data_IF_325020227088
#
_entry.id   IF_325020227088
#
_cell.length_a   1.000
_cell.length_b   1.000
_cell.length_c   1.000
_cell.angle_alpha   90.00
_cell.angle_beta   90.00
_cell.angle_gamma   90.00
#
_symmetry.space_group_name_H-M   'P 1'
#
loop_
_entity.id
_entity.type
_entity.pdbx_description
1 polymer ?
#
# COMPACT_ATOMS: atom_id res chain seq x y z
N UNK A 1 10.42 39.92 30.31
CA UNK A 1 9.15 39.90 30.55
C UNK A 1 8.14 38.50 30.15
N UNK A 2 8.82 37.26 31.16
CA UNK A 2 8.16 35.94 31.31
C UNK A 2 6.94 35.91 32.12
N UNK A 3 5.70 35.52 31.71
CA UNK A 3 4.82 35.52 31.91
C UNK A 3 4.35 33.91 32.25
N UNK A 4 4.60 33.10 33.89
CA UNK A 4 4.12 31.93 34.01
C UNK A 4 3.02 31.71 34.10
N UNK A 5 2.67 31.02 33.34
CA UNK A 5 1.20 30.53 33.70
C UNK A 5 1.20 29.10 34.53
N UNK A 6 1.02 29.57 36.09
CA UNK A 6 0.59 28.24 36.98
C UNK A 6 -0.70 28.08 36.93
N UNK A 7 -1.36 26.91 36.26
CA UNK A 7 -2.52 26.38 36.55
C UNK A 7 -2.55 24.97 37.49
N UNK A 8 -2.77 25.05 38.48
CA UNK A 8 -2.96 24.78 40.16
C UNK A 8 -4.46 24.24 39.65
N UNK A 9 -4.29 23.18 39.20
CA UNK A 9 -5.97 21.99 38.78
C UNK A 9 -5.90 21.53 40.21
N UNK A 10 -6.67 22.59 41.15
CA UNK A 10 -7.46 21.38 42.76
C UNK A 10 -8.11 20.97 42.23
N UNK A 11 -8.01 19.38 41.90
CA UNK A 11 -8.64 18.65 41.78
C UNK A 11 -9.68 18.27 43.49
N UNK A 12 -11.04 19.28 43.24
CA UNK A 12 -12.10 19.03 44.11
C UNK A 12 -12.73 17.73 43.82
N UNK A 13 -13.19 16.99 44.54
CA UNK A 13 -14.21 15.86 44.39
C UNK A 13 -14.86 16.48 43.50
N UNK A 14 -15.61 16.12 42.16
CA UNK A 14 -16.79 16.45 41.82
C UNK A 14 -18.16 15.61 42.91
N UNK A 15 -18.64 16.95 43.64
CA UNK A 15 -19.80 17.15 44.22
C UNK A 15 -21.18 16.82 42.97
N UNK A 16 -21.17 15.62 42.57
CA UNK A 16 -22.52 15.57 42.08
C UNK A 16 -23.65 15.37 42.79
N UNK A 17 -23.70 16.29 42.92
CA UNK A 17 -25.81 16.51 43.55
C UNK A 17 -26.60 15.45 43.32
N UNK A 18 -26.43 15.06 44.56
CA UNK A 18 -27.59 13.44 44.44
C UNK A 18 -28.73 13.96 44.03
N UNK A 19 -29.14 14.83 43.97
CA UNK A 19 -30.75 15.54 44.12
C UNK A 19 -31.01 15.56 42.78
N UNK A 20 -30.11 14.91 41.47
CA UNK A 20 -30.51 15.16 40.08
C UNK A 20 -31.22 13.72 39.90
N UNK A 21 -30.93 12.69 40.31
CA UNK A 21 -30.81 11.16 40.08
C UNK A 21 -32.15 10.58 40.69
N UNK A 22 -33.05 11.06 40.34
CA UNK A 22 -34.74 10.49 39.95
C UNK A 22 -35.38 10.24 38.35
N UNK A 23 -34.84 10.92 37.72
CA UNK A 23 -35.69 10.92 36.62
C UNK A 23 -34.99 9.39 35.44
N UNK A 24 -35.76 8.66 34.85
CA UNK A 24 -35.17 8.02 34.02
C UNK A 24 -34.66 8.25 32.39
N UNK A 25 -33.40 7.92 32.37
CA UNK A 25 -32.58 8.47 31.27
C UNK A 25 -33.13 7.60 29.92
N UNK A 26 -33.75 8.42 28.59
CA UNK A 26 -34.37 7.80 27.51
C UNK A 26 -33.04 8.16 26.41
N UNK A 27 -32.57 7.13 26.19
CA UNK A 27 -31.48 6.66 25.08
C UNK A 27 -32.02 5.89 23.79
N UNK A 28 -32.49 7.04 22.44
CA UNK A 28 -32.61 6.42 21.59
C UNK A 28 -31.12 6.12 20.68
N UNK A 29 -31.47 4.92 20.23
CA UNK A 29 -30.21 4.40 19.32
C UNK A 29 -30.72 3.83 17.81
N UNK A 30 -30.11 4.71 16.76
CA UNK A 30 -30.04 4.33 15.54
C UNK A 30 -29.28 3.62 14.75
N UNK A 31 -29.27 2.45 14.90
CA UNK A 31 -28.00 1.45 14.25
C UNK A 31 -28.11 1.67 12.82
N UNK A 32 -26.88 1.82 11.40
CA UNK A 32 -27.01 1.77 10.47
C UNK A 32 -26.78 0.24 10.55
N UNK A 33 -27.23 -0.94 9.63
CA UNK A 33 -26.64 -2.07 9.67
C UNK A 33 -26.74 -2.57 7.91
N UNK A 34 -25.87 -3.21 7.58
CA UNK A 34 -26.01 -3.90 6.37
C UNK A 34 -26.94 -5.51 6.34
N UNK A 35 -27.69 -5.52 5.38
CA UNK A 35 -28.75 -6.84 5.39
C UNK A 35 -28.14 -8.09 5.34
N UNK A 36 -27.60 -8.38 4.42
CA UNK A 36 -27.00 -9.34 3.50
C UNK A 36 -25.49 -9.22 3.58
N UNK A 37 -25.56 -10.97 4.48
CA UNK A 37 -23.69 -11.29 4.57
C UNK A 37 -23.34 -10.82 3.36
N UNK A 38 -22.33 -10.04 2.90
CA UNK A 38 -21.34 -9.49 1.89
C UNK A 38 -19.97 -10.63 1.20
N UNK A 39 -20.28 -10.94 -0.06
CA UNK A 39 -19.21 -12.10 -0.81
C UNK A 39 -17.77 -12.12 -0.04
N UNK A 40 -17.54 -10.93 0.51
CA UNK A 40 -16.28 -11.05 1.46
C UNK A 40 -15.89 -11.28 3.10
N UNK A 41 -17.44 -11.51 3.35
CA UNK A 41 -17.28 -12.00 5.00
C UNK A 41 -17.37 -11.03 6.15
N UNK A 42 -17.90 -9.31 5.38
CA UNK A 42 -17.65 -8.17 6.51
C UNK A 42 -18.62 -8.70 7.49
N UNK A 43 -17.90 -8.50 9.09
CA UNK A 43 -18.72 -9.25 10.20
C UNK A 43 -19.37 -8.17 10.90
N UNK A 44 -19.91 -7.27 10.13
CA UNK A 44 -20.63 -6.21 10.56
C UNK A 44 -22.17 -6.58 9.84
N UNK A 45 -22.42 -7.37 9.18
CA UNK A 45 -23.71 -7.40 8.79
C UNK A 45 -25.18 -7.91 10.04
N UNK A 46 -26.06 -7.70 10.03
CA UNK A 46 -27.33 -7.92 10.67
C UNK A 46 -27.50 -9.22 11.88
N UNK A 47 -27.19 -10.00 10.56
CA UNK A 47 -27.30 -11.73 11.24
C UNK A 47 -26.32 -11.98 11.93
N UNK A 48 -25.00 -11.38 11.90
CA UNK A 48 -23.67 -11.24 12.98
C UNK A 48 -24.18 -10.60 14.34
N UNK A 49 -24.23 -9.41 13.99
CA UNK A 49 -24.24 -8.73 15.22
C UNK A 49 -25.41 -8.11 16.09
N UNK A 50 -26.29 -8.77 15.40
CA UNK A 50 -27.96 -8.19 15.88
C UNK A 50 -28.01 -9.45 17.30
N UNK A 51 -27.47 -10.61 17.58
CA UNK A 51 -28.00 -10.92 19.01
C UNK A 51 -27.32 -10.62 19.75
N UNK A 52 -25.82 -9.95 19.21
CA UNK A 52 -24.71 -9.08 20.29
C UNK A 52 -25.47 -8.06 21.01
N UNK A 53 -26.08 -6.86 20.07
CA UNK A 53 -26.95 -6.14 20.14
C UNK A 53 -28.51 -6.40 21.48
N UNK A 54 -29.24 -7.33 21.02
CA UNK A 54 -30.23 -7.81 21.59
C UNK A 54 -29.66 -8.26 23.04
N UNK A 55 -28.35 -8.94 23.01
CA UNK A 55 -28.36 -9.50 24.34
C UNK A 55 -27.41 -8.29 25.27
N UNK A 56 -26.68 -6.75 24.87
CA UNK A 56 -26.31 -6.34 25.00
C UNK A 56 -26.92 -5.22 25.71
N UNK A 57 -28.76 -5.13 25.18
CA UNK A 57 -29.71 -3.96 25.82
C UNK A 57 -30.55 -5.05 26.69
N UNK A 58 -30.70 -6.29 26.68
CA UNK A 58 -31.17 -7.19 27.98
C UNK A 58 -30.23 -6.84 28.98
N UNK A 59 -29.18 -6.71 29.04
CA UNK A 59 -28.03 -7.09 29.91
C UNK A 59 -28.20 -5.49 30.54
N UNK A 60 -28.60 -4.39 29.65
CA UNK A 60 -27.99 -2.44 30.12
C UNK A 60 -29.15 -2.74 31.11
N UNK A 61 -30.35 -3.47 30.26
CA UNK A 61 -31.58 -3.16 31.30
C UNK A 61 -31.86 -3.94 32.48
N UNK A 62 -30.69 -4.69 32.94
CA UNK A 62 -30.91 -5.69 33.86
C UNK A 62 -30.17 -4.77 35.00
N UNK A 63 -28.97 -4.47 34.43
CA UNK A 63 -27.82 -3.13 34.81
C UNK A 63 -27.84 -2.00 35.28
N UNK A 64 -29.30 -1.43 34.77
CA UNK A 64 -29.12 -0.52 34.62
C UNK A 64 -31.18 -0.05 34.62
N UNK A 65 -31.78 -0.21 35.77
CA UNK A 65 -33.06 -0.23 35.60
C UNK A 65 -33.52 1.17 35.00
N UNK A 66 -32.70 2.39 35.53
CA UNK A 66 -33.21 3.54 35.15
C UNK A 66 -32.31 4.46 33.81
N UNK A 67 -32.47 3.25 33.09
CA UNK A 67 -31.61 3.30 31.65
C UNK A 67 -32.86 2.75 30.61
N UNK A 68 -33.37 3.56 30.32
CA UNK A 68 -34.51 3.20 29.26
C UNK A 68 -33.72 2.97 27.41
N UNK A 69 -33.31 2.28 26.87
CA UNK A 69 -32.35 2.19 25.50
C UNK A 69 -33.82 1.77 24.87
N UNK A 70 -33.77 2.13 23.40
CA UNK A 70 -34.48 1.54 21.92
C UNK A 70 -33.06 1.52 20.85
N UNK A 71 -33.29 0.81 20.62
CA UNK A 71 -32.58 0.85 19.49
C UNK A 71 -33.44 0.22 17.75
N UNK A 72 -33.17 1.30 17.09
CA UNK A 72 -33.90 1.29 15.46
C UNK A 72 -32.34 0.64 14.79
N UNK A 73 -32.70 -0.32 13.99
CA UNK A 73 -31.93 -0.69 13.24
C UNK A 73 -32.51 -0.10 11.46
N UNK A 74 -31.60 0.50 11.40
CA UNK A 74 -31.38 0.97 9.41
C UNK A 74 -31.27 0.02 8.87
N UNK A 75 -31.92 -0.83 8.05
CA UNK A 75 -31.36 -2.07 7.23
C UNK A 75 -31.37 -1.24 6.04
N UNK A 76 -30.15 -2.07 5.34
CA UNK A 76 -29.96 -1.61 3.83
C UNK A 76 -31.07 -1.89 2.54
N UNK A 77 -31.33 -0.94 1.82
CA UNK A 77 -32.01 -1.13 0.75
C UNK A 77 -31.61 -2.51 -0.18
N UNK A 78 -32.50 -3.44 -0.34
CA UNK A 78 -32.32 -4.32 -1.15
C UNK A 78 -31.60 -4.47 -2.86
N UNK A 79 -31.85 -3.14 -2.98
CA UNK A 79 -30.75 -2.23 -3.64
C UNK A 79 -29.79 -2.57 -4.17
N UNK A 80 -29.22 -1.79 -2.84
CA UNK A 80 -27.73 -1.97 -2.17
C UNK A 80 -26.89 -2.99 -2.08
N UNK A 81 -26.19 -3.36 -3.13
CA UNK A 81 -25.53 -5.04 -3.11
C UNK A 81 -24.11 -5.00 -2.51
N UNK A 82 -23.56 -3.99 -2.20
CA UNK A 82 -22.10 -3.23 -1.91
C UNK A 82 -22.52 -2.30 -0.20
N UNK A 83 -21.34 -2.67 0.66
CA UNK A 83 -21.19 -2.10 2.15
C UNK A 83 -20.77 -0.76 1.68
N UNK A 84 -19.90 -0.39 0.35
CA UNK A 84 -20.01 1.35 -0.26
C UNK A 84 -21.32 1.73 -0.97
N UNK A 85 -21.91 0.93 -1.75
CA UNK A 85 -23.21 1.33 -2.12
C UNK A 85 -24.27 2.13 -0.56
N UNK A 86 -24.24 1.33 0.20
CA UNK A 86 -24.98 1.55 1.06
C UNK A 86 -24.57 2.88 2.33
N UNK A 87 -23.57 2.81 2.54
CA UNK A 87 -22.46 3.61 2.98
C UNK A 87 -22.74 5.24 2.24
N UNK A 88 -23.00 4.79 1.01
CA UNK A 88 -23.45 6.35 0.78
C UNK A 88 -25.14 6.84 0.95
N UNK A 89 -25.75 5.57 0.86
CA UNK A 89 -27.32 5.74 0.98
C UNK A 89 -27.58 6.16 2.39
N UNK A 90 -26.88 5.24 3.35
CA UNK A 90 -26.92 4.93 4.91
C UNK A 90 -27.52 6.57 5.41
N UNK A 91 -26.88 7.56 4.65
CA UNK A 91 -26.89 9.03 5.79
C UNK A 91 -28.22 9.34 5.55
N UNK A 92 -28.54 9.44 3.98
CA UNK A 92 -29.69 9.45 3.90
C UNK A 92 -31.14 9.23 4.40
N UNK A 93 -30.91 7.94 4.16
CA UNK A 93 -31.95 6.88 4.86
C UNK A 93 -32.16 6.79 5.99
N UNK A 94 -31.10 7.21 7.50
CA UNK A 94 -31.08 7.91 8.80
C UNK A 94 -31.34 9.07 8.60
N UNK A 95 -31.22 10.15 8.11
CA UNK A 95 -31.79 11.92 7.95
C UNK A 95 -33.54 11.07 7.96
N UNK A 96 -33.88 10.87 6.78
CA UNK A 96 -35.27 10.04 6.08
C UNK A 96 -35.87 9.63 8.03
N UNK A 97 -35.21 8.88 8.10
CA UNK A 97 -35.93 8.53 9.67
C UNK A 97 -35.83 9.53 10.43
N UNK A 98 -34.55 10.06 10.83
CA UNK A 98 -34.49 10.72 12.33
C UNK A 98 -35.45 11.85 12.29
N UNK A 99 -35.17 12.67 11.28
CA UNK A 99 -36.50 14.02 10.64
C UNK A 99 -37.88 13.53 10.29
N UNK A 100 -37.91 12.90 10.19
CA UNK A 100 -39.61 11.60 10.03
C UNK A 100 -40.18 11.45 10.92
N UNK A 101 -39.55 11.18 11.93
CA UNK A 101 -40.33 11.01 13.28
C UNK A 101 -40.66 12.41 13.74
N UNK A 102 -41.44 12.94 13.60
CA UNK A 102 -42.39 14.06 14.08
C UNK A 102 -43.16 14.29 15.01
N UNK A 103 -43.17 12.84 15.74
CA UNK A 103 -43.53 13.58 17.28
C UNK A 103 -42.94 12.48 18.11
N UNK A 104 -42.03 11.41 17.64
CA UNK A 104 -41.64 10.66 18.67
C UNK A 104 -40.92 11.12 19.52
N UNK A 105 -41.40 10.85 21.00
CA UNK A 105 -40.71 11.08 22.27
C UNK A 105 -39.28 11.71 22.20
N UNK A 106 -38.91 13.03 22.54
CA UNK A 106 -37.75 13.06 22.67
C UNK A 106 -37.11 12.38 23.29
N UNK A 107 -36.79 11.37 23.05
CA UNK A 107 -35.18 10.74 23.95
C UNK A 107 -34.27 11.95 24.72
N UNK A 108 -33.32 12.04 25.76
CA UNK A 108 -32.67 12.83 26.53
C UNK A 108 -31.52 12.42 25.90
N UNK A 109 -30.85 11.23 25.04
CA UNK A 109 -29.63 11.15 24.08
C UNK A 109 -30.27 10.47 23.11
N UNK A 110 -29.92 10.90 21.87
CA UNK A 110 -29.65 10.24 20.61
C UNK A 110 -28.33 9.55 20.59
N UNK A 111 -27.81 8.37 20.35
CA UNK A 111 -26.89 7.34 19.49
C UNK A 111 -26.90 7.16 17.96
N UNK A 112 -25.81 7.37 17.18
CA UNK A 112 -25.98 6.93 15.81
C UNK A 112 -24.52 6.04 16.13
N UNK A 113 -25.08 4.59 15.74
CA UNK A 113 -24.20 3.31 15.53
C UNK A 113 -24.11 3.16 13.72
N UNK A 114 -22.60 3.74 12.85
CA UNK A 114 -23.05 3.69 11.76
C UNK A 114 -22.20 2.08 11.28
N UNK A 115 -22.47 1.68 9.98
CA UNK A 115 -22.16 0.50 9.68
C UNK A 115 -20.52 0.47 9.42
N UNK A 116 -19.44 -0.53 9.80
CA UNK A 116 -18.39 -0.68 9.13
C UNK A 116 -18.43 -0.86 8.32
N UNK A 117 -18.41 -0.18 6.90
CA UNK A 117 -18.53 -0.55 6.14
C UNK A 117 -17.63 0.81 4.86
N UNK A 118 -17.48 2.05 5.66
CA UNK A 118 -16.10 2.77 5.04
C UNK A 118 -16.77 3.74 6.60
N UNK A 119 -15.08 4.51 6.62
CA UNK A 119 -14.82 5.21 7.70
C UNK A 119 -16.05 6.52 7.55
N UNK A 120 -16.68 6.76 8.94
CA UNK A 120 -17.24 7.78 9.52
C UNK A 120 -17.65 9.17 8.89
N UNK A 121 -17.08 9.32 7.51
CA UNK A 121 -16.94 10.81 6.80
C UNK A 121 -18.41 11.39 6.40
N UNK A 122 -19.29 10.45 6.08
CA UNK A 122 -20.93 11.31 5.81
C UNK A 122 -21.66 11.89 6.98
N UNK A 123 -21.08 11.02 8.12
CA UNK A 123 -21.89 11.33 9.22
C UNK A 123 -21.77 12.46 10.21
N UNK A 124 -20.11 12.75 10.23
CA UNK A 124 -19.45 14.17 10.73
C UNK A 124 -20.35 15.22 9.96
N UNK A 125 -21.11 15.17 8.79
CA UNK A 125 -21.57 15.87 8.18
C UNK A 125 -23.00 16.01 8.47
N UNK A 126 -23.78 15.13 8.94
CA UNK A 126 -25.07 14.85 9.37
C UNK A 126 -25.35 15.38 10.54
N UNK A 127 -24.10 15.31 11.44
CA UNK A 127 -24.07 15.69 13.06
C UNK A 127 -23.58 17.19 13.55
N UNK A 128 -23.63 17.64 12.21
CA UNK A 128 -23.12 19.80 12.59
C UNK A 128 -24.26 20.48 13.01
N UNK A 129 -25.15 19.65 13.28
CA UNK A 129 -26.19 20.63 14.22
C UNK A 129 -26.65 19.66 15.10
N UNK A 130 -26.00 18.74 15.80
CA UNK A 130 -26.39 18.04 16.82
C UNK A 130 -25.37 17.95 18.00
N UNK A 131 -25.65 18.23 19.07
CA UNK A 131 -24.66 18.52 20.24
C UNK A 131 -23.74 16.89 20.05
N UNK A 132 -22.50 17.03 19.77
CA UNK A 132 -21.98 15.55 19.50
C UNK A 132 -21.47 15.32 20.95
N UNK A 133 -21.64 14.23 21.04
CA UNK A 133 -21.17 13.57 22.46
C UNK A 133 -19.79 12.65 21.80
N UNK A 134 -18.95 13.21 21.69
CA UNK A 134 -17.50 12.39 21.10
C UNK A 134 -17.22 12.03 22.36
N UNK A 135 -17.42 11.09 22.86
CA UNK A 135 -16.23 10.22 23.33
C UNK A 135 -14.78 9.78 23.62
N UNK A 136 -14.29 10.89 23.59
CA UNK A 136 -12.59 10.59 23.26
C UNK A 136 -12.34 10.09 24.62
N UNK A 137 -12.06 8.89 24.87
CA UNK A 137 -11.94 8.62 26.39
C UNK A 137 -10.75 6.93 26.29
N UNK A 138 -10.15 7.04 27.49
CA UNK A 138 -9.67 5.23 27.26
C UNK A 138 -10.83 4.99 28.52
N UNK A 139 -10.99 3.44 28.00
CA UNK A 139 -12.32 2.96 29.06
C UNK A 139 -11.28 2.07 29.64
N UNK A 140 -11.50 1.96 30.87
CA UNK A 140 -10.89 0.63 31.40
C UNK A 140 -11.85 -0.15 31.88
N UNK A 141 -11.74 -1.47 30.79
CA UNK A 141 -12.51 -2.69 31.07
C UNK A 141 -11.49 -3.73 32.02
N UNK A 142 -12.43 -4.65 32.70
CA UNK A 142 -11.74 -6.16 32.73
C UNK A 142 -11.26 -6.48 32.08
N UNK A 143 -11.25 -6.65 30.62
CA UNK A 143 -10.44 -6.67 29.56
C UNK A 143 -9.17 -6.18 29.62
N UNK A 144 -9.23 -5.28 29.57
CA UNK A 144 -8.02 -3.99 30.04
C UNK A 144 -8.27 -2.85 29.37
N UNK A 145 -7.20 -1.27 28.60
CA UNK A 145 -8.15 -0.54 28.48
C UNK A 145 -8.18 -0.85 26.77
N UNK A 146 -9.33 0.42 26.54
CA UNK A 146 -9.49 0.33 25.22
C UNK A 146 -9.67 1.93 25.31
N UNK A 147 -8.84 2.48 23.97
CA UNK A 147 -8.80 4.08 23.47
C UNK A 147 -9.68 3.98 22.51
N UNK A 148 -10.60 4.42 22.23
CA UNK A 148 -11.19 5.12 21.26
C UNK A 148 -10.38 6.43 20.28
N UNK A 149 -10.03 6.56 19.14
CA UNK A 149 -9.35 7.65 19.14
C UNK A 149 -10.13 8.93 18.66
N UNK A 150 -9.55 10.18 18.21
CA UNK A 150 -9.96 11.19 17.54
C UNK A 150 -11.28 10.77 16.57
N UNK A 151 -11.19 10.08 15.77
CA UNK A 151 -11.93 9.75 14.50
C UNK A 151 -13.24 8.94 14.47
N UNK A 152 -13.33 7.99 16.04
CA UNK A 152 -14.58 7.02 17.00
C UNK A 152 -13.99 5.77 16.56
N UNK A 153 -12.79 5.47 15.85
CA UNK A 153 -12.40 4.08 15.93
C UNK A 153 -11.70 3.58 17.26
N UNK A 154 -11.73 2.37 17.16
CA UNK A 154 -10.84 1.83 18.84
C UNK A 154 -9.45 1.39 17.93
N UNK A 155 -8.65 2.20 18.93
CA UNK A 155 -7.23 1.98 18.58
C UNK A 155 -6.63 0.80 19.45
N UNK A 156 -6.63 -0.47 18.52
CA UNK A 156 -5.87 -1.51 19.20
C UNK A 156 -5.01 -1.77 19.60
N UNK A 157 -4.26 -2.50 21.23
CA UNK A 157 -2.92 -2.45 21.37
C UNK A 157 -2.65 -3.49 20.37
N UNK A 158 -1.46 -3.39 19.66
CA UNK A 158 -0.53 -4.24 19.22
C UNK A 158 0.75 -4.57 19.63
N UNK A 159 0.74 -5.88 19.92
CA UNK A 159 1.83 -7.05 20.55
C UNK A 159 3.12 -7.90 19.35
N UNK A 160 3.61 -7.54 19.52
CA UNK A 160 5.14 -8.10 18.68
C UNK A 160 5.96 -9.14 19.43
N UNK A 161 5.25 -10.61 19.21
CA UNK A 161 5.18 -11.74 20.58
C UNK A 161 6.68 -12.32 19.54
N UNK A 162 7.03 -13.13 20.27
CA UNK A 162 8.48 -14.20 19.94
C UNK A 162 8.20 -15.69 20.70
N UNK A 163 8.31 -16.49 20.04
CA UNK A 163 8.79 -17.96 20.82
C UNK A 163 9.72 -18.13 21.38
N UNK A 164 10.12 -18.22 22.71
CA UNK A 164 11.11 -18.10 23.21
C UNK A 164 11.27 -19.70 22.93
N UNK A 165 13.08 -19.77 22.38
CA UNK A 165 13.85 -21.37 22.31
C UNK A 165 13.87 -22.38 23.29
N UNK A 166 14.13 -21.81 24.77
CA UNK A 166 14.52 -22.68 25.70
C UNK A 166 13.11 -23.06 26.63
N UNK A 167 11.86 -21.96 26.47
CA UNK A 167 11.03 -22.78 27.01
C UNK A 167 9.80 -22.85 26.04
N UNK A 168 10.32 -22.57 24.69
CA UNK A 168 8.99 -22.39 23.82
C UNK A 168 7.59 -22.17 23.53
N UNK A 169 7.50 -21.10 25.13
CA UNK A 169 6.44 -20.27 25.12
C UNK A 169 6.28 -18.76 24.47
N UNK A 170 5.49 -18.18 23.73
CA UNK A 170 5.11 -17.24 23.32
C UNK A 170 5.21 -16.10 24.11
N UNK A 171 6.17 -14.99 24.04
CA UNK A 171 6.76 -14.11 24.54
C UNK A 171 6.29 -12.68 23.80
N UNK A 172 5.64 -11.66 24.32
CA UNK A 172 5.52 -10.65 23.94
C UNK A 172 6.79 -9.89 24.28
N UNK A 173 7.29 -9.13 22.88
CA UNK A 173 8.91 -8.57 23.56
C UNK A 173 8.52 -7.34 22.80
N UNK A 174 7.55 -6.79 21.96
CA UNK A 174 7.36 -5.30 21.65
C UNK A 174 5.54 -4.82 22.07
N UNK A 175 5.26 -4.34 22.24
CA UNK A 175 3.94 -3.33 22.32
C UNK A 175 3.42 -2.09 22.31
N UNK A 176 2.89 -1.82 21.27
CA UNK A 176 2.23 -0.18 20.97
C UNK A 176 1.52 0.31 21.62
N UNK A 177 2.01 1.24 22.30
CA UNK A 177 1.37 2.31 23.34
C UNK A 177 -0.18 3.04 22.10
N UNK A 178 -1.58 2.55 22.30
CA UNK A 178 -2.53 3.05 21.54
C UNK A 178 -2.96 4.29 21.82
N UNK A 179 -2.18 4.98 23.22
CA UNK A 179 -3.20 6.73 23.50
C UNK A 179 -1.39 7.22 22.68
N UNK A 180 -0.05 6.91 22.31
CA UNK A 180 1.11 7.47 21.70
C UNK A 180 1.58 7.30 20.40
N UNK A 181 0.61 6.05 19.56
CA UNK A 181 1.68 5.24 18.93
C UNK A 181 2.73 4.59 18.80
N UNK A 182 3.79 4.46 20.24
CA UNK A 182 5.26 4.51 20.66
C UNK A 182 4.58 3.20 20.49
N UNK A 183 6.21 2.43 20.16
CA UNK A 183 6.85 1.01 20.42
C UNK A 183 7.12 0.65 21.61
N UNK A 184 6.83 0.07 22.68
CA UNK A 184 7.63 0.00 23.98
C UNK A 184 7.91 -1.11 23.94
N UNK A 185 9.46 -1.42 23.91
CA UNK A 185 10.12 -2.74 24.46
C UNK A 185 9.73 -3.35 25.34
N UNK A 186 9.05 -4.34 25.63
CA UNK A 186 8.31 -5.01 27.07
C UNK A 186 9.80 -5.66 27.48
N UNK A 187 10.43 -6.53 26.16
CA UNK A 187 12.05 -7.83 26.96
C UNK A 187 12.72 -7.67 25.52
N UNK A 188 14.28 -7.69 25.85
CA UNK A 188 15.29 -7.57 24.50
C UNK A 188 14.58 -9.05 23.55
N UNK A 189 14.65 -8.81 22.26
CA UNK A 189 14.73 -9.76 21.03
C UNK A 189 15.66 -10.49 20.93
N UNK A 190 15.44 -11.31 21.05
CA UNK A 190 16.41 -12.54 20.26
C UNK A 190 16.60 -12.59 19.40
N UNK A 191 17.86 -13.20 18.57
CA UNK A 191 17.76 -13.16 16.96
C UNK A 191 18.44 -14.21 16.92
N UNK A 192 18.62 -14.93 16.42
CA UNK A 192 18.62 -16.65 15.95
C UNK A 192 20.57 -16.16 15.75
N UNK A 193 21.03 -16.18 15.10
CA UNK A 193 22.53 -15.04 14.59
C UNK A 193 23.20 -14.24 15.61
N UNK A 194 22.60 -13.63 16.72
CA UNK A 194 22.94 -12.59 17.55
C UNK A 194 22.99 -11.69 17.29
N UNK A 195 23.58 -11.37 15.72
CA UNK A 195 23.25 -9.84 14.84
C UNK A 195 21.89 -9.13 14.42
N UNK A 196 21.68 -8.06 15.31
CA UNK A 196 20.88 -6.99 14.71
C UNK A 196 20.97 -5.77 14.81
N UNK A 197 20.20 -5.06 13.84
CA UNK A 197 19.43 -5.89 13.14
C UNK A 197 19.53 -6.43 11.73
N UNK A 198 18.78 -7.76 11.22
CA UNK A 198 18.74 -8.21 10.20
C UNK A 198 18.68 -7.23 9.20
N UNK A 199 19.36 -7.33 7.62
CA UNK A 199 19.62 -6.32 7.11
C UNK A 199 18.10 -6.49 6.34
N UNK A 200 17.57 -5.36 6.29
CA UNK A 200 16.15 -5.60 5.24
C UNK A 200 16.26 -5.41 3.62
N UNK A 201 17.67 -5.49 3.39
CA UNK A 201 18.01 -5.67 2.08
C UNK A 201 19.33 -7.45 2.40
N UNK A 202 18.92 -8.29 0.98
CA UNK A 202 20.30 -9.42 1.10
C UNK A 202 21.70 -8.41 0.73
N UNK A 203 22.82 -9.14 1.10
CA UNK A 203 24.13 -8.88 0.76
C UNK A 203 23.86 -8.44 -0.88
N UNK A 204 23.77 -9.27 -1.15
CA UNK A 204 23.87 -9.03 -3.28
C UNK A 204 22.36 -7.80 -3.46
N UNK A 205 21.69 -7.23 -2.89
CA UNK A 205 20.40 -6.64 -2.84
C UNK A 205 19.36 -8.37 -3.98
N UNK A 206 18.32 -7.64 -3.70
CA UNK A 206 17.09 -8.23 -4.13
C UNK A 206 17.12 -8.70 -5.48
N UNK A 207 17.86 -8.09 -6.40
CA UNK A 207 18.09 -8.60 -7.79
C UNK A 207 19.89 -9.12 -8.26
N UNK A 208 20.77 -9.12 -7.22
CA UNK A 208 21.41 -9.95 -7.48
C UNK A 208 22.47 -8.69 -7.43
N UNK A 209 21.90 -7.42 -8.09
CA UNK A 209 22.68 -6.23 -8.99
C UNK A 209 23.44 -5.40 -7.92
N UNK A 210 23.36 -5.71 -6.64
CA UNK A 210 23.99 -4.74 -5.62
C UNK A 210 25.74 -4.99 -5.80
N UNK A 211 26.44 -3.42 -5.46
CA UNK A 211 27.75 -3.44 -6.13
C UNK A 211 28.54 -4.46 -5.30
N UNK A 212 28.30 -5.28 -3.89
CA UNK A 212 29.25 -6.12 -3.52
C UNK A 212 28.85 -7.69 -4.10
N UNK A 213 28.63 -7.76 -4.94
CA UNK A 213 28.65 -9.00 -5.61
C UNK A 213 28.36 -9.03 -7.28
N UNK A 214 28.53 -7.67 -7.95
CA UNK A 214 28.66 -7.38 -9.24
C UNK A 214 30.58 -8.07 -9.04
N UNK A 215 30.11 -9.12 -10.05
CA UNK A 215 31.09 -9.52 -10.59
C UNK A 215 31.83 -8.44 -11.28
N UNK A 216 33.50 -7.76 -10.87
CA UNK A 216 34.13 -6.72 -11.76
C UNK A 216 33.72 -7.09 -12.98
N UNK A 217 33.25 -6.75 -14.42
CA UNK A 217 33.40 -7.04 -15.34
C UNK A 217 34.92 -7.17 -15.92
N UNK A 218 35.38 -8.74 -16.37
CA UNK A 218 36.07 -9.12 -16.49
C UNK A 218 36.56 -8.63 -17.54
N UNK A 219 37.95 -7.83 -17.40
CA UNK A 219 38.50 -6.79 -18.34
C UNK A 219 38.86 -7.56 -19.51
N UNK A 220 38.86 -8.59 -19.77
CA UNK A 220 39.34 -9.70 -20.72
C UNK A 220 37.87 -8.92 -21.91
N UNK A 221 36.75 -9.19 -21.26
CA UNK A 221 35.55 -9.12 -22.31
C UNK A 221 35.55 -7.84 -23.35
N UNK A 222 36.17 -6.66 -22.74
CA UNK A 222 35.75 -5.29 -23.86
C UNK A 222 36.84 -5.10 -24.05
N UNK A 223 38.52 -5.48 -23.73
CA UNK A 223 39.07 -4.73 -24.53
C UNK A 223 39.59 -5.52 -25.30
N UNK A 224 39.42 -6.82 -25.65
CA UNK A 224 38.96 -7.51 -26.87
C UNK A 224 39.01 -7.07 -28.06
N UNK A 225 37.67 -6.94 -28.16
CA UNK A 225 37.21 -6.37 -29.00
C UNK A 225 37.07 -5.16 -29.76
N UNK A 226 37.90 -3.93 -28.97
CA UNK A 226 38.17 -2.78 -28.94
C UNK A 226 39.80 -2.70 -29.92
N UNK A 227 40.65 -3.71 -29.12
CA UNK A 227 42.13 -3.62 -29.65
C UNK A 227 42.04 -4.54 -31.48
N UNK A 228 40.85 -5.75 -31.56
CA UNK A 228 40.82 -6.24 -32.72
C UNK A 228 40.37 -4.97 -33.58
N UNK A 229 39.41 -4.36 -33.30
CA UNK A 229 38.95 -3.64 -34.43
C UNK A 229 39.84 -2.51 -34.65
N UNK A 230 40.23 -2.17 -34.15
CA UNK A 230 41.69 -1.17 -34.22
C UNK A 230 42.29 -1.50 -34.74
N UNK A 231 43.76 -2.94 -34.38
CA UNK A 231 44.47 -3.06 -35.33
C UNK A 231 43.71 -3.61 -37.22
N UNK A 232 42.58 -4.61 -36.95
CA UNK A 232 41.95 -4.26 -37.91
C UNK A 232 41.91 -3.06 -39.22
N UNK A 233 41.48 -1.83 -38.43
CA UNK A 233 41.22 -0.59 -39.11
C UNK A 233 42.57 -0.04 -39.77
N UNK A 234 43.47 -0.51 -38.54
CA UNK A 234 45.31 0.27 -38.99
C UNK A 234 45.79 -0.58 -40.35
N UNK A 235 45.20 -1.96 -40.61
CA UNK A 235 45.95 -2.66 -41.83
C UNK A 235 44.96 -2.63 -42.76
N UNK A 236 43.70 -1.74 -42.13
CA UNK A 236 43.03 -1.68 -44.19
C UNK A 236 43.24 -0.35 -43.88
N UNK A 237 43.91 0.56 -43.55
CA UNK A 237 44.35 2.06 -43.99
C UNK A 237 45.67 1.45 -44.42
N UNK A 238 46.47 0.79 -44.30
CA UNK A 238 47.76 0.66 -44.66
C UNK A 238 47.90 -0.38 -45.92
N UNK A 239 46.76 -1.06 -45.92
CA UNK A 239 46.89 -1.43 -47.60
C UNK A 239 46.14 -0.78 -48.23
N UNK A 240 45.17 0.04 -47.69
CA UNK A 240 44.67 1.22 -48.90
C UNK A 240 45.71 2.31 -49.46
N UNK A 241 46.52 2.59 -48.21
CA UNK A 241 47.81 3.45 -48.32
C UNK A 241 48.82 3.23 -49.62
N UNK A 242 49.15 1.62 -49.21
CA UNK A 242 50.00 0.64 -50.54
C UNK A 242 49.93 0.83 -51.90
N UNK A 243 48.43 0.57 -51.86
CA UNK A 243 47.34 0.65 -53.08
C UNK A 243 47.47 1.71 -53.68
N UNK A 244 47.45 3.13 -52.79
CA UNK A 244 47.48 3.96 -53.99
C UNK A 244 48.60 4.82 -53.75
N UNK A 245 49.85 3.99 -53.22
CA UNK A 245 51.42 4.66 -53.41
C UNK A 245 51.98 3.78 -54.13
N UNK A 246 51.54 2.75 -54.66
CA UNK A 246 52.09 1.97 -55.73
C UNK A 246 52.45 2.62 -56.73
N UNK A 247 53.56 2.58 -57.09
CA UNK A 247 53.86 3.16 -58.40
C UNK A 247 53.78 2.55 -59.90
N UNK A 248 53.22 1.19 -60.01
CA UNK A 248 52.82 0.86 -60.57
C UNK A 248 51.76 1.83 -61.80
N UNK A 249 50.40 2.17 -60.82
CA UNK A 249 49.69 2.56 -61.55
C UNK A 249 50.09 4.00 -62.23
N UNK A 250 51.07 4.23 -61.86
CA UNK A 250 51.61 5.58 -62.12
C UNK A 250 52.07 5.67 -63.32
N UNK A 251 52.51 4.65 -63.58
CA UNK A 251 53.46 4.54 -65.23
C UNK A 251 52.34 4.22 -66.25
N UNK A 252 51.42 3.31 -65.90
CA UNK A 252 50.23 3.12 -66.99
C UNK A 252 49.50 4.24 -67.77
N UNK A 253 49.21 5.73 -66.94
CA UNK A 253 48.71 6.32 -66.88
C UNK A 253 49.76 7.67 -67.95
N UNK A 254 50.68 7.23 -68.01
CA UNK A 254 51.75 8.05 -68.77
C UNK A 254 52.04 7.55 -70.43
N UNK A 255 51.66 6.48 -70.73
CA UNK A 255 52.60 5.77 -71.70
C UNK A 255 51.47 5.19 -72.85
N UNK A 256 50.00 5.43 -72.73
CA UNK A 256 49.21 5.60 -73.24
C UNK A 256 49.10 6.26 -75.13
N UNK A 257 49.98 7.16 -74.97
CA UNK A 257 50.61 7.31 -76.05
C UNK A 257 51.75 6.61 -76.83
N UNK A 258 52.78 5.95 -76.58
CA UNK A 258 53.42 4.56 -77.07
C UNK A 258 52.50 3.84 -77.87
N UNK A 259 52.36 4.20 -79.41
CA UNK A 259 51.65 3.27 -79.95
C UNK A 259 52.99 2.34 -80.49
N UNK A 260 52.05 0.98 -80.25
CA UNK A 260 52.82 -0.38 -80.42
C UNK A 260 53.00 -0.80 -82.22
N UNK A 261 53.88 -0.96 -82.48
CA UNK A 261 54.79 -0.59 -83.51
C UNK A 261 54.13 -2.21 -84.25
N UNK A 262 53.39 -3.26 -83.43
CA UNK A 262 53.33 -4.69 -84.18
C UNK A 262 51.59 -4.34 -85.12
N UNK A 263 51.10 -3.26 -85.06
CA UNK A 263 49.93 -3.52 -85.66
C UNK A 263 50.06 -3.21 -87.61
N UNK A 264 51.34 -2.97 -88.00
CA UNK A 264 51.46 -2.85 -89.59
C UNK A 264 52.02 -4.00 -89.91
N UNK A 265 51.72 -5.38 -89.10
CA UNK A 265 52.49 -6.36 -89.84
C UNK A 265 50.70 -6.77 -90.56
N UNK A 266 50.78 -6.49 -91.92
CA UNK A 266 49.81 -7.03 -92.54
C UNK A 266 50.05 -8.59 -92.87
N UNK A 267 48.85 -9.43 -92.48
CA UNK A 267 48.55 -11.04 -92.44
C UNK A 267 47.54 -11.88 -93.74
N UNK A 268 47.92 -11.30 -94.46
CA UNK A 268 47.55 -11.86 -95.83
C UNK A 268 47.03 -13.52 -95.23
N UNK A 269 45.90 -13.84 -95.12
CA UNK A 269 45.13 -15.36 -96.11
C UNK A 269 45.83 -16.62 -95.26
N UNK A 270 44.55 -17.20 -94.47
CA UNK A 270 44.24 -18.22 -94.99
C UNK A 270 43.23 -18.87 -94.37
N UNK A 271 41.65 -19.69 -95.45
CA UNK A 271 40.56 -20.09 -95.47
C UNK A 271 40.85 -21.78 -95.12
N UNK A 272 40.52 -22.16 -93.86
CA UNK A 272 40.36 -23.37 -94.08
C UNK A 272 39.25 -23.61 -93.15
N UNK A 273 37.55 -23.77 -93.83
CA UNK A 273 37.49 -24.96 -94.28
C UNK A 273 37.87 -26.34 -93.70
N UNK A 274 37.31 -26.56 -92.76
CA UNK A 274 36.62 -28.02 -92.52
C UNK A 274 35.55 -28.60 -92.04
N UNK A 275 34.94 -29.71 -92.17
CA UNK A 275 33.51 -30.02 -92.27
C UNK A 275 33.50 -30.49 -90.59
N UNK A 276 31.98 -30.44 -90.06
CA UNK A 276 31.42 -30.79 -89.29
C UNK A 276 30.98 -32.65 -90.17
N UNK A 277 31.25 -33.61 -89.30
CA UNK A 277 29.42 -33.95 -88.55
C UNK A 277 29.54 -34.73 -87.10
N UNK A 278 28.53 -34.81 -86.91
CA UNK A 278 27.51 -35.77 -86.33
C UNK A 278 27.80 -36.29 -85.03
N UNK A 279 26.40 -36.43 -84.40
CA UNK A 279 26.58 -37.49 -83.41
C UNK A 279 26.43 -37.68 -81.65
#
# INVERSE_FOLDING_TARGET
>A
MTTHCNTSLSGGPLQVSAAAIERILTVQIFSVVFAYPPPAGTLGSLPYIGPAFDTAREDIARLFPRLNISQDFLVSSPESRTCTEWARESDNALAARYYGKTESEKADVTLFLLPGCEDAGGVAQFATQLDKLIISRTFSLRTGDITIGESGERIPTMVVSQTDVDSEEMIIKLMQDPATGRLVLTKPISWPSGQWPVLNEPRCGFRGDAVACQKQPDFSMIYGPVLGTASCFVLVLAIVFRRRTSPTDMLERTSWWLLETDFMSWKTSQQTVDDDPAA
#
